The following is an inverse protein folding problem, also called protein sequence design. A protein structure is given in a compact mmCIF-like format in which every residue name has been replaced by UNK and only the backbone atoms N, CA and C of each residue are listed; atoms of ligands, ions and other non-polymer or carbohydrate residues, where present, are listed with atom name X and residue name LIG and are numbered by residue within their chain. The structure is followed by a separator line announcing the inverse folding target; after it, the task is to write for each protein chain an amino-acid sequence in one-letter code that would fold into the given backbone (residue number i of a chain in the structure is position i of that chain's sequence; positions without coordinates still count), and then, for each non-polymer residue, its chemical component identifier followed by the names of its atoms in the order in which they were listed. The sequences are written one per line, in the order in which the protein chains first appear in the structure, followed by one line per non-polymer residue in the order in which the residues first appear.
data_IF_563681569277
#
_entry.id   IF_563681569277
#
_cell.length_a   1.000
_cell.length_b   1.000
_cell.length_c   1.000
_cell.angle_alpha   90.00
_cell.angle_beta   90.00
_cell.angle_gamma   90.00
#
_symmetry.space_group_name_H-M   'P 1'
#
loop_
_entity.id
_entity.type
_entity.pdbx_description
1 polymer ?
#
# COMPACT_ATOMS: atom_id res chain seq x y z
N UNK A 1 1.70 16.90 -23.79
CA UNK A 1 1.04 15.51 -23.39
C UNK A 1 0.07 16.35 -22.52
N UNK A 2 -1.08 17.09 -23.02
CA UNK A 2 -2.10 17.74 -22.16
C UNK A 2 -1.94 16.93 -20.84
N UNK A 3 -1.86 18.03 -19.67
CA UNK A 3 -2.76 17.09 -18.00
C UNK A 3 -3.86 16.97 -18.20
N UNK A 4 -3.85 15.61 -17.71
CA UNK A 4 -4.91 14.78 -17.32
C UNK A 4 -5.42 14.64 -15.78
N UNK A 5 -6.69 14.23 -15.24
CA UNK A 5 -7.24 14.08 -14.15
C UNK A 5 -7.76 13.02 -13.63
N UNK A 6 -7.26 11.96 -12.72
CA UNK A 6 -7.79 10.82 -12.71
C UNK A 6 -9.06 10.66 -11.49
N UNK A 7 -10.16 10.20 -11.47
CA UNK A 7 -11.29 10.01 -10.36
C UNK A 7 -10.81 9.68 -9.13
N UNK A 8 -9.38 9.28 -8.69
CA UNK A 8 -8.81 9.94 -7.28
C UNK A 8 -7.65 10.80 -7.19
N UNK A 9 -8.50 12.09 -8.25
CA UNK A 9 -7.53 13.36 -7.71
C UNK A 9 -5.85 13.41 -8.25
N UNK A 10 -5.60 12.53 -8.54
CA UNK A 10 -3.91 12.80 -9.40
C UNK A 10 -4.18 13.08 -10.73
N UNK A 11 -3.23 13.55 -11.21
CA UNK A 11 -2.73 14.59 -12.12
C UNK A 11 -1.79 13.78 -12.81
N UNK A 12 -1.52 13.90 -14.30
CA UNK A 12 -0.41 13.01 -14.71
C UNK A 12 -0.49 13.31 -16.27
N UNK A 13 0.49 13.88 -17.40
CA UNK A 13 1.01 13.85 -18.88
C UNK A 13 0.93 12.42 -19.13
N UNK A 14 1.23 12.33 -20.42
CA UNK A 14 1.60 11.16 -21.13
C UNK A 14 0.25 10.02 -20.41
N UNK A 15 1.08 8.94 -20.08
CA UNK A 15 0.33 7.73 -19.69
C UNK A 15 0.83 7.38 -18.29
N UNK A 16 -0.38 6.64 -17.68
CA UNK A 16 0.18 6.17 -16.06
C UNK A 16 0.64 4.81 -16.14
N UNK A 17 1.35 4.25 -15.87
CA UNK A 17 2.12 2.92 -15.32
C UNK A 17 0.84 2.45 -14.77
N UNK A 18 1.17 0.58 -15.11
CA UNK A 18 0.41 -0.40 -15.20
C UNK A 18 0.05 -0.35 -13.32
N UNK A 19 1.23 0.06 -12.87
CA UNK A 19 0.84 -0.03 -11.12
C UNK A 19 0.23 1.13 -10.74
N UNK A 20 0.53 2.30 -11.18
CA UNK A 20 -0.32 3.35 -10.48
C UNK A 20 -1.62 3.24 -10.95
N UNK A 21 -2.19 2.73 -12.11
CA UNK A 21 -3.72 2.30 -12.15
C UNK A 21 -4.37 0.91 -11.64
N UNK A 22 -3.60 0.60 -11.43
CA UNK A 22 -4.17 -0.73 -10.15
C UNK A 22 -4.27 -0.43 -9.03
N UNK A 23 -2.94 0.95 -8.68
CA UNK A 23 -3.07 1.62 -7.36
C UNK A 23 -4.54 2.38 -7.07
N UNK A 24 -4.66 2.83 -8.01
CA UNK A 24 -5.98 3.77 -8.07
C UNK A 24 -7.78 3.16 -7.68
N UNK A 25 -7.55 1.55 -8.46
CA UNK A 25 -8.43 0.59 -8.76
C UNK A 25 -8.73 0.11 -7.37
N UNK A 26 -7.56 0.27 -6.18
CA UNK A 26 -7.30 -0.77 -4.92
C UNK A 26 -7.24 -2.09 -5.35
N UNK A 27 -6.88 -1.98 -6.32
CA UNK A 27 -6.33 -4.01 -7.20
C UNK A 27 -4.83 -4.08 -7.23
N UNK A 28 -4.18 -3.41 -6.18
CA UNK A 28 -2.70 -3.40 -5.63
C UNK A 28 -2.77 -3.59 -4.36
N UNK A 29 -1.81 -5.01 -4.11
CA UNK A 29 -1.55 -5.27 -2.97
C UNK A 29 -0.08 -4.53 -2.47
N UNK A 30 0.62 -4.49 -1.08
CA UNK A 30 1.61 -3.95 -0.84
C UNK A 30 2.27 -5.29 -0.13
N UNK A 31 3.80 -5.44 -0.78
CA UNK A 31 4.68 -6.44 -0.38
C UNK A 31 5.55 -5.54 0.52
N UNK A 32 5.14 -5.57 1.50
CA UNK A 32 6.55 -4.98 2.12
C UNK A 32 7.99 -6.29 2.56
N UNK A 33 8.82 -6.16 1.79
CA UNK A 33 9.59 -7.32 1.92
C UNK A 33 10.44 -7.47 3.03
N UNK A 34 11.39 -5.88 3.55
CA UNK A 34 12.16 -5.90 4.65
C UNK A 34 12.04 -4.70 4.89
N UNK A 35 12.66 -4.18 6.38
CA UNK A 35 12.96 -2.81 6.90
C UNK A 35 14.46 -2.25 6.73
N UNK A 36 14.88 -3.42 6.47
CA UNK A 36 16.49 -3.19 6.56
C UNK A 36 16.39 -1.47 4.87
N UNK A 37 17.31 -0.94 4.78
CA UNK A 37 17.92 0.10 4.38
C UNK A 37 19.08 0.85 3.99
N UNK A 38 19.82 0.68 2.51
CA UNK A 38 20.67 1.64 2.86
C UNK A 38 21.46 2.44 2.75
N UNK A 39 19.84 3.19 2.74
CA UNK A 39 20.00 4.83 2.75
C UNK A 39 19.20 5.54 3.86
N UNK A 40 19.88 6.69 4.36
CA UNK A 40 19.06 7.52 5.56
C UNK A 40 18.32 8.24 5.06
N UNK A 41 17.16 8.42 4.77
CA UNK A 41 16.69 9.69 4.50
C UNK A 41 15.84 10.19 5.16
N UNK A 42 16.02 11.90 5.91
CA UNK A 42 15.45 12.09 6.84
C UNK A 42 13.38 12.40 6.75
N UNK A 43 13.31 12.03 5.77
CA UNK A 43 11.93 12.33 5.24
C UNK A 43 11.34 10.24 5.56
N UNK A 44 12.17 10.02 5.93
CA UNK A 44 12.14 8.38 5.62
C UNK A 44 10.26 7.92 6.93
N UNK A 45 8.94 7.53 5.72
CA UNK A 45 7.72 7.20 6.39
C UNK A 45 7.70 6.08 7.23
N UNK A 46 8.86 5.44 6.77
CA UNK A 46 8.62 4.15 7.65
C UNK A 46 8.31 3.95 9.14
N UNK A 47 7.72 3.33 9.85
CA UNK A 47 7.37 3.38 11.08
C UNK A 47 8.55 2.41 11.93
N UNK A 48 8.68 3.30 12.95
CA UNK A 48 9.74 2.56 14.26
C UNK A 48 9.69 1.21 14.44
N UNK A 49 8.39 0.76 14.04
CA UNK A 49 8.22 -0.90 14.06
C UNK A 49 8.71 -1.93 13.38
N UNK A 50 8.78 -0.93 11.98
CA UNK A 50 9.33 -1.91 10.36
C UNK A 50 10.89 -1.38 10.31
N UNK A 51 11.37 -0.19 10.44
CA UNK A 51 12.51 0.94 9.64
C UNK A 51 13.52 -0.06 11.05
N UNK A 52 14.96 -0.57 9.83
CA UNK A 52 15.83 -1.00 10.46
C UNK A 52 15.63 -2.53 10.94
N UNK A 53 14.24 -3.21 10.15
CA UNK A 53 14.08 -4.47 11.21
C UNK A 53 13.96 -5.60 9.95
N UNK A 54 14.45 -7.15 9.21
CA UNK A 54 14.44 -8.01 8.52
C UNK A 54 12.74 -8.22 9.16
N UNK A 55 11.72 -7.85 8.84
CA UNK A 55 10.73 -8.53 8.61
C UNK A 55 9.96 -8.32 7.55
N UNK A 56 8.88 -9.06 7.02
CA UNK A 56 8.16 -9.11 5.99
C UNK A 56 6.42 -8.81 6.74
N UNK A 57 5.78 -8.09 5.48
CA UNK A 57 4.25 -7.94 5.41
C UNK A 57 3.65 -8.23 4.10
N UNK A 58 2.61 -8.87 4.20
CA UNK A 58 1.49 -8.19 2.71
C UNK A 58 0.36 -7.34 3.40
N UNK A 59 0.06 -6.11 2.87
CA UNK A 59 -0.40 -4.98 2.91
C UNK A 59 -0.54 -5.06 4.67
N UNK A 60 -1.09 -4.78 5.76
CA UNK A 60 -1.00 -5.20 7.00
C UNK A 60 -0.79 -6.22 8.13
N UNK A 61 -0.59 -7.47 7.33
CA UNK A 61 -0.65 -9.09 7.33
C UNK A 61 0.80 -9.34 7.75
N UNK A 62 1.68 -9.14 8.87
CA UNK A 62 2.65 -10.19 8.60
C UNK A 62 2.98 -11.02 8.63
N UNK A 63 4.17 -11.59 7.53
CA UNK A 63 4.17 -12.66 6.82
C UNK A 63 5.32 -13.62 7.89
N UNK A 64 4.31 -15.06 7.92
CA UNK A 64 4.83 -16.38 8.31
C UNK A 64 5.29 -17.21 7.86
N UNK A 65 4.24 -17.29 6.66
CA UNK A 65 5.14 -18.36 5.74
C UNK A 65 4.69 -17.91 4.24
N UNK A 66 4.67 -18.52 2.84
CA UNK A 66 4.46 -17.98 1.56
C UNK A 66 2.52 -18.27 1.87
N UNK A 67 2.16 -19.07 2.04
CA UNK A 67 1.05 -18.68 1.50
C UNK A 67 0.24 -17.85 2.37
N UNK A 68 0.67 -17.21 3.18
CA UNK A 68 -0.16 -16.06 3.57
C UNK A 68 -0.08 -14.95 3.12
N UNK A 69 1.28 -14.65 1.46
CA UNK A 69 0.45 -14.10 0.29
C UNK A 69 -0.05 -14.44 -0.39
N UNK A 70 -0.26 -15.81 -0.68
CA UNK A 70 -1.47 -15.84 -2.01
C UNK A 70 -2.90 -16.09 -1.25
N UNK A 71 -3.18 -15.92 0.17
CA UNK A 71 -4.11 -15.81 0.65
C UNK A 71 -4.95 -14.14 0.43
N UNK A 72 -3.47 -13.46 1.08
CA UNK A 72 -4.16 -12.04 1.15
C UNK A 72 -4.21 -11.60 -0.14
N UNK A 73 -3.43 -11.93 -1.58
CA UNK A 73 -4.05 -11.64 -2.69
C UNK A 73 -5.10 -12.27 -3.40
N UNK A 74 -5.43 -13.20 -2.73
CA UNK A 74 -7.16 -13.96 -2.83
C UNK A 74 -8.08 -13.15 -2.65
N UNK A 75 -7.74 -12.76 -1.06
CA UNK A 75 -9.16 -12.06 -0.19
C UNK A 75 -8.72 -10.51 -0.90
N UNK A 76 -7.86 -10.03 -1.06
CA UNK A 76 -8.16 -8.70 -1.85
C UNK A 76 -8.23 -8.52 -3.59
N UNK A 77 -8.41 -9.74 -4.28
CA UNK A 77 -8.64 -9.90 -5.52
C UNK A 77 -7.85 -9.08 -5.92
N UNK A 78 -6.14 -9.23 -5.95
CA UNK A 78 -5.30 -7.87 -6.46
C UNK A 78 -5.13 -8.62 -7.88
N UNK A 79 -4.74 -7.57 -8.38
CA UNK A 79 -4.20 -7.70 -9.80
C UNK A 79 -2.84 -7.20 -10.08
N UNK A 80 -2.55 -6.69 -9.25
CA UNK A 80 -0.81 -6.54 -8.79
C UNK A 80 -0.01 -6.36 -7.59
N UNK A 81 0.98 -6.52 -7.46
CA UNK A 81 1.73 -5.98 -6.01
C UNK A 81 2.50 -5.24 -6.09
N UNK A 82 3.28 -4.41 -4.97
CA UNK A 82 4.31 -3.68 -5.42
C UNK A 82 5.38 -4.57 -3.79
N UNK A 83 6.75 -4.59 -4.12
CA UNK A 83 7.77 -5.15 -3.51
C UNK A 83 8.76 -3.98 -3.31
N UNK A 84 8.12 -3.63 -1.91
CA UNK A 84 8.44 -2.49 -1.04
C UNK A 84 9.18 -2.50 0.36
N UNK A 85 9.51 -1.59 1.00
CA UNK A 85 9.85 -1.91 2.59
C UNK A 85 11.10 -0.91 2.83
N UNK A 86 12.47 -0.97 3.19
CA UNK A 86 13.64 -0.41 2.94
C UNK A 86 14.03 -0.14 1.55
N UNK A 87 14.78 -0.88 1.70
CA UNK A 87 15.24 -1.29 0.13
C UNK A 87 15.39 -2.93 -0.35
N UNK A 88 14.11 -3.51 -0.90
CA UNK A 88 13.65 -4.52 -1.16
C UNK A 88 15.18 -5.37 -1.97
N UNK A 89 16.01 -4.72 -2.95
CA UNK A 89 17.67 -5.40 -3.15
C UNK A 89 18.84 -5.59 -2.47
N UNK A 90 18.08 -5.63 -0.96
CA UNK A 90 19.42 -6.11 0.11
C UNK A 90 18.66 -7.03 0.35
N UNK A 91 17.39 -7.61 -0.17
CA UNK A 91 16.99 -9.45 -0.02
C UNK A 91 16.58 -9.24 -1.30
N UNK A 92 17.52 -9.62 -2.55
CA UNK A 92 16.80 -9.80 -3.63
C UNK A 92 16.48 -11.36 -3.79
N UNK A 93 16.97 -11.97 -3.36
CA UNK A 93 16.93 -13.86 -3.02
C UNK A 93 15.30 -14.08 -2.45
N UNK A 94 14.84 -13.16 -1.55
CA UNK A 94 13.82 -12.89 -1.21
C UNK A 94 12.59 -12.38 -2.15
N UNK A 95 12.72 -11.38 -2.71
CA UNK A 95 12.16 -10.62 -3.79
C UNK A 95 11.88 -11.72 -5.07
N UNK A 96 13.16 -12.89 -4.89
CA UNK A 96 12.75 -13.52 -6.52
C UNK A 96 11.72 -14.79 -5.69
N UNK A 97 11.98 -15.28 -4.77
CA UNK A 97 10.97 -16.32 -3.81
C UNK A 97 9.95 -15.91 -3.65
N UNK A 98 9.24 -14.54 -3.63
CA UNK A 98 8.18 -14.22 -3.90
C UNK A 98 7.38 -13.92 -5.27
N UNK A 99 8.48 -13.41 -6.13
CA UNK A 99 7.86 -13.05 -7.56
C UNK A 99 7.45 -14.14 -8.12
N UNK A 100 8.35 -15.44 -7.76
CA UNK A 100 8.29 -16.79 -8.31
C UNK A 100 6.92 -17.37 -7.66
N UNK A 101 6.45 -17.69 -6.63
CA UNK A 101 5.35 -17.78 -5.78
C UNK A 101 4.16 -17.16 -6.40
N UNK A 102 4.03 -15.70 -6.89
CA UNK A 102 2.98 -14.92 -7.20
C UNK A 102 2.68 -15.36 -8.79
N UNK A 103 4.29 -15.38 -9.05
CA UNK A 103 3.98 -15.87 -11.24
C UNK A 103 3.21 -16.99 -11.48
N UNK A 104 3.93 -18.30 -10.34
CA UNK A 104 3.49 -19.73 -10.47
C UNK A 104 2.13 -19.88 -10.20
N UNK A 105 1.27 -19.00 -9.23
CA UNK A 105 -0.07 -19.34 -9.14
C UNK A 105 -0.83 -18.08 -9.89
N UNK A 106 -0.54 -16.80 -10.30
CA UNK A 106 -1.05 -15.84 -10.78
C UNK A 106 -0.08 -15.39 -12.16
N UNK A 107 0.09 -16.29 -12.94
CA UNK A 107 0.64 -15.69 -14.53
C UNK A 107 0.73 -14.21 -15.00
N UNK A 108 -0.66 -13.69 -15.00
CA UNK A 108 -0.92 -12.32 -15.39
C UNK A 108 -0.32 -11.02 -14.20
N UNK A 109 -0.03 -11.81 -13.10
CA UNK A 109 0.07 -10.57 -12.04
C UNK A 109 1.34 -9.76 -11.90
N UNK A 110 0.98 -8.78 -11.85
CA UNK A 110 1.97 -7.37 -12.34
C UNK A 110 2.51 -7.05 -10.91
N UNK A 111 3.46 -7.11 -11.41
CA UNK A 111 5.21 -6.81 -9.73
C UNK A 111 5.82 -5.80 -10.58
N UNK A 112 5.73 -5.02 -9.30
CA UNK A 112 6.88 -3.84 -9.92
C UNK A 112 7.29 -3.46 -8.38
N UNK A 113 8.91 -3.25 -8.55
CA UNK A 113 9.63 -3.66 -7.67
C UNK A 113 9.85 -1.63 -7.06
N UNK A 114 9.81 -0.99 -5.93
CA UNK A 114 10.41 0.08 -5.37
C UNK A 114 12.32 0.05 -4.96
N UNK A 115 12.93 0.48 -5.44
CA UNK A 115 14.56 0.58 -4.86
C UNK A 115 15.27 1.78 -4.67
N UNK A 116 16.24 2.34 -3.84
CA UNK A 116 16.83 3.42 -3.60
C UNK A 116 18.44 3.45 -3.69
N UNK A 117 18.65 1.99 -4.36
CA UNK A 117 19.88 1.84 -4.64
C UNK A 117 20.29 1.83 -6.30
N UNK A 118 21.35 2.80 -6.46
CA UNK A 118 21.80 3.11 -7.75
C UNK A 118 23.66 2.41 -7.79
N UNK A 119 24.01 1.79 -6.75
CA UNK A 119 25.13 0.94 -6.59
C UNK A 119 25.12 -0.39 -7.31
N UNK A 120 26.11 -1.36 -6.95
CA UNK A 120 26.54 -2.34 -7.71
C UNK A 120 25.47 -3.79 -7.17
N UNK A 121 24.56 -3.07 -6.73
CA UNK A 121 23.35 -4.28 -6.00
C UNK A 121 22.01 -3.98 -6.88
N UNK A 122 22.29 -3.33 -7.71
CA UNK A 122 21.54 -2.62 -8.87
C UNK A 122 21.65 -3.96 -10.00
N UNK A 123 22.68 -4.78 -9.88
CA UNK A 123 22.72 -5.85 -10.91
C UNK A 123 22.42 -7.33 -9.77
N UNK A 124 21.61 -7.06 -8.51
CA UNK A 124 20.80 -8.23 -8.05
C UNK A 124 19.16 -7.70 -8.97
N UNK A 125 18.92 -6.63 -9.96
CA UNK A 125 17.66 -6.79 -10.82
C UNK A 125 18.02 -8.18 -12.15
N UNK A 126 19.08 -8.69 -12.23
CA UNK A 126 19.21 -9.85 -13.33
C UNK A 126 18.32 -10.43 -12.76
N UNK A 127 18.61 -10.96 -11.53
CA UNK A 127 17.72 -12.26 -11.42
C UNK A 127 16.08 -12.42 -11.12
N UNK A 128 15.57 -11.29 -11.59
CA UNK A 128 14.09 -10.86 -11.35
C UNK A 128 13.45 -10.42 -12.65
N UNK A 129 14.70 -10.34 -13.97
CA UNK A 129 14.17 -10.49 -15.08
C UNK A 129 12.89 -11.31 -15.57
N UNK A 130 11.92 -11.23 -16.00
CA UNK A 130 10.86 -12.00 -16.30
C UNK A 130 9.64 -12.55 -15.45
N UNK A 131 10.32 -12.07 -13.85
CA UNK A 131 9.30 -12.18 -13.15
C UNK A 131 8.81 -10.57 -12.26
N UNK A 132 9.41 -9.59 -12.15
CA UNK A 132 9.14 -8.22 -12.15
C UNK A 132 8.92 -7.72 -13.85
N UNK A 133 7.90 -6.65 -13.69
CA UNK A 133 7.20 -5.87 -14.32
C UNK A 133 7.80 -4.68 -15.13
N UNK A 134 7.89 -3.68 -13.52
CA UNK A 134 8.32 -2.64 -13.44
C UNK A 134 9.06 -2.42 -12.31
N UNK A 135 10.29 -1.41 -12.66
CA UNK A 135 10.98 -1.03 -11.68
C UNK A 135 10.89 0.12 -11.44
N UNK A 136 11.04 0.86 -9.72
CA UNK A 136 11.02 2.06 -9.82
C UNK A 136 12.23 2.81 -8.98
N UNK A 137 12.54 3.63 -9.18
CA UNK A 137 14.21 4.52 -8.70
C UNK A 137 14.29 4.86 -7.93
N UNK A 138 14.39 5.52 -6.55
CA UNK A 138 14.31 6.48 -5.80
C UNK A 138 15.86 6.89 -6.23
N UNK A 139 15.86 8.24 -6.44
CA UNK A 139 16.95 8.56 -6.94
C UNK A 139 16.76 10.40 -6.26
N UNK A 140 18.06 11.01 -5.83
CA UNK A 140 18.23 12.04 -5.61
C UNK A 140 18.85 13.10 -6.27
N UNK A 141 19.87 12.81 -7.43
CA UNK A 141 20.01 13.66 -8.49
C UNK A 141 20.01 13.50 -9.72
N UNK A 142 20.34 14.64 -10.70
CA UNK A 142 20.83 14.15 -12.09
C UNK A 142 21.40 12.66 -12.44
N UNK A 143 23.04 13.07 -11.28
CA UNK A 143 23.76 11.95 -11.58
C UNK A 143 23.56 10.85 -11.09
N UNK A 144 22.96 9.87 -10.30
CA UNK A 144 22.08 9.06 -9.78
C UNK A 144 21.56 8.56 -10.83
N UNK A 145 20.39 9.28 -11.82
CA UNK A 145 19.78 9.23 -12.91
C UNK A 145 20.94 8.69 -13.52
N UNK A 146 21.80 9.30 -14.39
CA UNK A 146 23.00 9.03 -14.90
C UNK A 146 23.89 7.60 -15.06
N UNK A 147 23.72 7.41 -13.55
CA UNK A 147 24.68 5.90 -13.38
C UNK A 147 23.87 4.67 -13.87
N UNK A 148 22.46 5.00 -13.77
CA UNK A 148 21.19 3.98 -14.25
C UNK A 148 21.18 3.93 -15.95
N UNK A 149 21.85 4.48 -16.59
CA UNK A 149 21.46 4.30 -17.88
C UNK A 149 21.74 3.14 -18.77
N UNK A 150 23.00 2.44 -18.43
CA UNK A 150 23.50 1.08 -18.56
C UNK A 150 21.94 -0.39 -18.07
N UNK A 151 21.13 0.17 -17.15
CA UNK A 151 20.28 -0.81 -16.49
C UNK A 151 18.92 -0.80 -17.45
N UNK A 152 19.00 0.52 -18.02
CA UNK A 152 17.58 0.82 -18.75
C UNK A 152 17.58 -0.49 -20.19
N UNK A 153 18.92 -1.22 -20.19
CA UNK A 153 18.71 -2.29 -21.20
C UNK A 153 17.98 -3.97 -21.07
N UNK A 154 17.97 -3.48 -19.58
CA UNK A 154 17.40 -4.78 -19.25
C UNK A 154 15.64 -4.60 -19.39
N UNK A 155 15.07 -5.90 -19.57
CA UNK A 155 13.94 -6.47 -19.96
C UNK A 155 12.25 -5.77 -18.69
N UNK A 156 12.55 -4.75 -18.54
CA UNK A 156 11.41 -3.95 -17.65
C UNK A 156 11.25 -2.65 -18.09
N UNK A 157 10.11 -2.28 -17.48
CA UNK A 157 9.34 -0.40 -17.97
C UNK A 157 9.93 0.02 -16.03
N UNK A 158 11.05 0.88 -16.73
CA UNK A 158 11.53 1.49 -15.46
C UNK A 158 10.63 3.22 -15.34
N UNK A 159 10.62 3.09 -14.26
CA UNK A 159 10.77 5.02 -13.44
C UNK A 159 11.10 5.17 -12.41
N UNK A 160 11.13 6.66 -11.91
CA UNK A 160 11.14 7.02 -10.94
C UNK A 160 10.18 7.42 -9.85
N UNK A 161 10.66 7.16 -8.76
CA UNK A 161 9.60 7.35 -7.18
C UNK A 161 10.37 8.15 -6.74
N UNK A 162 9.85 9.44 -6.42
CA UNK A 162 10.51 11.03 -6.05
C UNK A 162 9.12 12.26 -4.95
N UNK A 163 9.87 12.01 -3.73
CA UNK A 163 9.37 12.76 -3.35
C UNK A 163 8.94 14.24 -4.06
N UNK A 164 8.09 15.01 -3.95
CA UNK A 164 7.87 16.80 -4.56
C UNK A 164 8.31 17.27 -3.34
N UNK A 165 9.20 17.86 -2.57
CA UNK A 165 9.84 18.44 -1.41
C UNK A 165 9.58 19.72 -2.02
N UNK A 166 8.62 20.65 -1.39
CA UNK A 166 8.76 22.20 -1.42
C UNK A 166 10.27 22.65 -1.23
N UNK A 167 10.29 23.72 -2.27
CA UNK A 167 11.67 24.36 -2.35
C UNK A 167 12.71 23.52 -3.34
N UNK A 168 12.35 22.30 -3.89
CA UNK A 168 13.52 21.37 -4.35
C UNK A 168 13.13 21.52 -6.15
N UNK A 169 12.81 23.00 -6.29
CA UNK A 169 11.80 22.80 -7.83
C UNK A 169 13.04 22.12 -8.99
N UNK A 170 14.26 23.08 -8.67
CA UNK A 170 15.55 23.34 -9.43
C UNK A 170 16.16 21.44 -9.59
N UNK A 171 16.31 20.91 -8.51
CA UNK A 171 16.85 19.21 -8.64
C UNK A 171 15.68 18.66 -9.09
N UNK A 172 14.66 18.83 -8.80
CA UNK A 172 13.82 17.71 -8.97
C UNK A 172 13.77 18.09 -10.61
N UNK A 173 13.26 19.41 -11.25
CA UNK A 173 13.82 19.61 -13.02
C UNK A 173 14.34 18.74 -13.35
N UNK A 174 15.95 19.20 -12.56
CA UNK A 174 17.16 18.07 -13.43
C UNK A 174 17.23 16.81 -13.49
N UNK A 175 16.70 16.30 -12.63
CA UNK A 175 16.50 14.60 -12.32
C UNK A 175 15.16 14.56 -13.56
N UNK A 176 13.86 15.48 -13.92
CA UNK A 176 12.94 14.96 -14.92
C UNK A 176 13.68 14.82 -16.32
N UNK A 177 14.44 16.09 -16.53
CA UNK A 177 15.14 16.42 -17.51
C UNK A 177 16.79 14.62 -18.00
N UNK A 178 17.21 14.73 -16.60
CA UNK A 178 18.15 13.55 -17.41
C UNK A 178 16.91 12.33 -17.46
N UNK A 179 16.28 12.40 -16.59
CA UNK A 179 15.44 10.95 -16.56
C UNK A 179 14.54 10.82 -18.22
N UNK A 180 14.29 11.59 -18.49
CA UNK A 180 14.00 12.08 -20.40
C UNK A 180 14.76 11.93 -20.81
N UNK A 181 15.89 12.52 -20.82
CA UNK A 181 17.55 11.92 -21.65
C UNK A 181 17.66 10.52 -21.69
N UNK A 182 17.91 10.28 -20.82
CA UNK A 182 18.21 8.73 -20.64
C UNK A 182 17.18 7.60 -20.75
N UNK A 183 16.00 7.90 -20.85
CA UNK A 183 15.12 6.74 -21.41
C UNK A 183 14.27 6.41 -20.58
N UNK A 184 13.70 6.47 -19.19
CA UNK A 184 12.95 6.26 -18.38
C UNK A 184 11.65 6.64 -19.01
N UNK A 185 10.42 5.84 -18.73
CA UNK A 185 9.41 5.61 -19.32
C UNK A 185 8.31 6.81 -18.36
N UNK A 186 8.80 6.96 -17.06
CA UNK A 186 7.72 7.76 -15.98
C UNK A 186 8.02 8.45 -15.00
N UNK A 187 7.81 9.54 -14.98
CA UNK A 187 8.31 9.71 -13.36
C UNK A 187 6.76 9.85 -12.24
N UNK A 188 7.24 9.20 -11.40
CA UNK A 188 5.99 9.39 -10.15
C UNK A 188 6.39 10.51 -8.71
N UNK A 189 5.94 11.80 -9.17
CA UNK A 189 5.81 12.99 -8.10
C UNK A 189 4.95 12.13 -6.94
N UNK A 190 5.49 11.81 -5.93
CA UNK A 190 4.83 11.43 -4.69
C UNK A 190 4.57 12.88 -3.82
N UNK A 191 3.49 13.22 -3.41
CA UNK A 191 3.20 14.15 -2.65
C UNK A 191 3.96 14.39 -1.09
N UNK A 192 4.62 15.51 -0.99
CA UNK A 192 5.49 15.65 0.61
C UNK A 192 4.40 15.34 1.64
N UNK A 193 4.95 14.20 2.31
CA UNK A 193 3.76 13.71 3.75
C UNK A 193 4.89 13.52 5.02
N UNK A 194 3.93 14.34 6.33
CA UNK A 194 4.52 14.01 7.56
C UNK A 194 3.74 12.73 7.91
N UNK A 195 4.45 12.21 8.73
CA UNK A 195 3.83 10.77 9.69
C UNK A 195 4.92 10.63 10.46
N UNK A 196 4.48 10.34 11.63
CA UNK A 196 5.02 9.81 13.42
C UNK A 196 6.57 9.75 13.18
N UNK A 197 7.15 9.80 12.23
CA UNK A 197 8.92 9.03 12.17
C UNK A 197 8.93 10.31 11.83
N UNK A 198 8.72 10.97 10.92
CA UNK A 198 9.53 12.04 10.13
C UNK A 198 9.37 13.57 10.46
N UNK A 199 8.07 13.48 11.55
CA UNK A 199 7.27 14.93 11.32
C UNK A 199 8.25 15.70 12.35
N UNK A 200 9.17 15.45 13.39
CA UNK A 200 10.47 16.37 14.23
C UNK A 200 11.47 16.42 13.30
N UNK A 201 12.18 15.76 12.34
CA UNK A 201 13.05 16.03 11.06
C UNK A 201 12.48 17.04 10.11
N UNK A 202 10.99 17.13 9.85
CA UNK A 202 10.55 18.11 9.06
C UNK A 202 10.52 19.39 9.45
N UNK A 203 10.12 19.35 10.72
CA UNK A 203 9.83 20.72 11.74
C UNK A 203 11.19 21.48 11.91
N UNK A 204 12.05 20.05 12.32
CA UNK A 204 13.38 20.77 12.22
C UNK A 204 14.00 21.81 11.13
N UNK A 205 14.00 21.49 9.98
CA UNK A 205 13.24 21.88 8.17
C UNK A 205 13.06 22.97 8.12
N UNK A 206 12.65 23.37 8.69
CA UNK A 206 11.26 24.52 8.79
C UNK A 206 10.03 24.26 7.67
N UNK A 207 9.75 22.43 7.19
CA UNK A 207 8.25 22.70 6.21
C UNK A 207 7.15 22.87 7.16
N UNK A 208 6.39 23.87 6.26
CA UNK A 208 4.81 23.89 6.91
C UNK A 208 3.71 22.66 6.81
N UNK A 209 3.30 22.43 7.65
CA UNK A 209 2.46 21.50 7.84
C UNK A 209 0.82 21.87 7.43
N UNK A 210 -0.27 21.27 6.55
CA UNK A 210 -1.38 21.45 6.77
C UNK A 210 -1.95 21.02 8.02
N UNK A 211 -2.76 21.98 8.31
CA UNK A 211 -3.25 21.77 9.57
C UNK A 211 -4.72 20.46 9.61
N UNK A 212 -5.26 20.51 8.29
CA UNK A 212 -6.68 19.64 8.05
C UNK A 212 -6.05 18.01 7.76
N UNK A 213 -4.29 17.90 7.42
CA UNK A 213 -3.75 16.55 6.51
C UNK A 213 -2.68 16.09 6.85
N UNK A 214 -1.98 15.04 6.31
CA UNK A 214 -0.58 14.41 6.26
C UNK A 214 0.16 15.44 5.86
N UNK A 215 -0.20 16.57 4.67
CA UNK A 215 0.29 16.88 3.80
C UNK A 215 1.38 18.49 4.09
N UNK A 216 2.60 18.34 3.42
CA UNK A 216 3.71 19.62 3.55
C UNK A 216 2.83 20.53 2.72
N UNK A 217 2.79 21.92 2.78
CA UNK A 217 2.37 23.30 2.00
C UNK A 217 3.44 23.25 1.15
N UNK A 218 3.20 23.69 -0.42
CA UNK A 218 3.77 23.81 -1.74
C UNK A 218 4.26 22.41 -2.49
N UNK A 219 4.20 21.20 -1.67
CA UNK A 219 4.00 20.08 -2.27
C UNK A 219 3.69 19.62 -3.69
N UNK A 220 2.42 20.06 -3.83
CA UNK A 220 0.74 19.76 -5.04
C UNK A 220 1.05 21.00 -5.59
N UNK A 221 1.61 22.66 -5.19
CA UNK A 221 2.06 23.61 -6.05
C UNK A 221 3.12 23.01 -7.01
N UNK A 222 4.07 22.74 -6.42
CA UNK A 222 5.43 22.36 -6.80
C UNK A 222 5.40 21.07 -7.95
N UNK A 223 4.30 20.13 -7.61
CA UNK A 223 4.33 19.18 -8.69
C UNK A 223 3.59 19.81 -9.78
N UNK A 224 2.31 20.39 -9.73
CA UNK A 224 1.45 21.06 -10.58
C UNK A 224 2.31 21.76 -11.80
N UNK A 225 3.36 22.45 -10.99
CA UNK A 225 4.32 23.62 -11.55
C UNK A 225 5.38 23.08 -12.86
N UNK A 226 5.51 21.86 -12.23
CA UNK A 226 6.08 20.77 -13.09
C UNK A 226 5.70 20.13 -14.43
N UNK A 227 4.23 19.30 -13.51
CA UNK A 227 3.57 18.83 -14.87
C UNK A 227 3.33 20.23 -16.11
N UNK A 228 3.27 21.38 -15.89
CA UNK A 228 2.90 22.55 -16.85
C UNK A 228 4.54 22.51 -17.60
N UNK A 229 5.55 22.44 -17.07
CA UNK A 229 6.49 22.67 -17.79
C UNK A 229 7.16 21.78 -18.82
N UNK A 230 6.78 20.27 -18.24
CA UNK A 230 6.94 19.03 -19.19
C UNK A 230 5.79 18.48 -20.13
N UNK A 231 4.92 19.23 -20.14
CA UNK A 231 3.74 19.08 -21.07
C UNK A 231 4.08 18.36 -22.15
N UNK A 232 4.90 19.30 -22.77
CA UNK A 232 5.60 18.89 -24.10
C UNK A 232 7.30 17.81 -24.24
N UNK A 233 7.47 17.45 -22.71
CA UNK A 233 8.15 16.12 -22.78
C UNK A 233 7.92 14.98 -23.50
N UNK A 234 8.81 14.13 -23.58
CA UNK A 234 8.19 12.36 -23.90
C UNK A 234 7.74 11.73 -22.73
N UNK A 235 8.56 11.96 -21.92
CA UNK A 235 8.55 11.54 -20.60
C UNK A 235 7.31 11.34 -19.87
N UNK A 236 6.82 10.31 -19.67
CA UNK A 236 5.10 10.47 -18.47
C UNK A 236 5.69 11.25 -17.07
N UNK A 237 5.15 12.16 -16.87
CA UNK A 237 5.07 12.34 -14.80
C UNK A 237 3.67 11.93 -14.45
N UNK A 238 3.47 11.63 -12.94
CA UNK A 238 2.22 11.24 -12.14
C UNK A 238 2.44 11.88 -10.94
N UNK A 239 1.63 12.94 -10.77
CA UNK A 239 1.56 13.69 -8.98
C UNK A 239 0.47 12.69 -8.95
N UNK A 240 0.72 12.19 -7.29
CA UNK A 240 0.58 11.11 -6.53
C UNK A 240 0.04 11.64 -5.29
N UNK A 241 -1.13 12.19 -5.20
CA UNK A 241 -1.61 12.85 -4.13
C UNK A 241 -1.37 11.32 -2.59
N UNK A 242 -1.34 11.84 -1.59
CA UNK A 242 -1.31 11.32 -0.43
C UNK A 242 -2.35 10.79 0.27
N UNK A 243 -3.66 11.56 -0.69
CA UNK A 243 -4.80 11.04 -0.08
C UNK A 243 -5.25 10.01 -0.78
N UNK A 244 -4.66 9.92 -2.12
CA UNK A 244 -4.96 8.67 -2.86
C UNK A 244 -4.56 7.06 -2.11
N UNK A 245 -3.08 7.20 -1.60
CA UNK A 245 -2.69 6.44 -0.73
C UNK A 245 -3.40 6.04 0.06
N UNK A 246 -4.35 6.37 1.15
CA UNK A 246 -4.64 6.47 2.36
C UNK A 246 -6.20 6.63 2.44
N UNK A 247 -6.42 7.54 1.52
CA UNK A 247 -8.09 7.28 1.44
C UNK A 247 -9.00 6.80 0.35
N UNK A 248 -8.36 6.64 -0.58
CA UNK A 248 -8.91 6.03 -1.69
C UNK A 248 -8.18 4.35 -2.29
N UNK A 249 -6.55 4.00 -1.81
CA UNK A 249 -6.41 2.89 -2.33
C UNK A 249 -6.61 2.01 -1.32
N UNK A 250 -6.25 2.29 -0.12
CA UNK A 250 -6.10 1.36 1.27
C UNK A 250 -8.14 0.85 1.29
N UNK A 251 -8.89 2.01 1.24
CA UNK A 251 -10.30 1.61 1.31
C UNK A 251 -11.14 1.15 -0.01
N UNK A 252 -10.54 1.29 -1.24
CA UNK A 252 -11.31 0.24 -2.40
C UNK A 252 -9.99 -0.64 -2.04
N UNK A 253 -9.50 -1.44 -1.19
CA UNK A 253 -8.37 -2.48 -1.36
C UNK A 253 -9.28 -3.19 0.01
N UNK A 254 -9.46 -2.47 1.15
CA UNK A 254 -10.37 -2.92 2.11
C UNK A 254 -11.70 -3.53 2.00
N UNK A 255 -12.61 -2.72 1.27
CA UNK A 255 -13.81 -2.63 0.73
C UNK A 255 -14.02 -4.17 -0.06
N UNK A 256 -12.83 -5.02 -1.17
CA UNK A 256 -12.73 -6.03 -1.84
C UNK A 256 -12.35 -6.76 -1.03
N UNK A 257 -11.45 -6.45 0.19
CA UNK A 257 -11.25 -8.07 1.06
C UNK A 257 -12.44 -8.18 1.31
N UNK A 258 -13.26 -7.37 2.20
CA UNK A 258 -14.41 -7.42 3.13
C UNK A 258 -15.25 -8.26 2.52
N UNK A 259 -15.70 -7.82 0.96
CA UNK A 259 -16.36 -8.45 -0.07
C UNK A 259 -16.38 -9.94 -0.37
N UNK A 260 -14.68 -9.93 -0.07
CA UNK A 260 -14.80 -11.20 -0.78
C UNK A 260 -14.54 -11.98 0.61
N UNK A 261 -14.40 -11.97 1.75
CA UNK A 261 -14.10 -12.47 3.16
C UNK A 261 -15.04 -12.89 4.03
N UNK A 262 -16.48 -11.95 4.27
CA UNK A 262 -17.08 -11.68 5.29
C UNK A 262 -17.97 -13.05 4.68
N UNK A 263 -18.03 -13.35 6.13
CA UNK A 263 -19.16 -14.43 6.28
C UNK A 263 -20.64 -14.11 6.42
N UNK A 264 -21.60 -15.31 6.44
CA UNK A 264 -23.11 -14.96 6.21
C UNK A 264 -23.83 -13.74 7.35
N UNK A 265 -23.09 -13.74 8.43
CA UNK A 265 -23.44 -13.30 9.30
C UNK A 265 -23.11 -11.96 9.54
N UNK A 266 -21.95 -11.16 8.93
CA UNK A 266 -21.27 -10.34 8.87
C UNK A 266 -21.67 -9.48 7.55
N UNK A 267 -21.57 -7.88 8.42
CA UNK A 267 -22.09 -6.77 7.31
C UNK A 267 -20.90 -6.19 7.34
N UNK A 268 -20.65 -5.47 6.11
CA UNK A 268 -19.96 -3.80 5.99
C UNK A 268 -20.38 -2.63 6.31
N UNK A 269 -19.56 -2.51 6.86
CA UNK A 269 -19.82 -0.88 6.98
C UNK A 269 -18.57 0.14 6.93
N UNK A 270 -18.73 0.86 5.94
CA UNK A 270 -17.31 1.59 6.13
C UNK A 270 -15.97 1.22 5.46
N UNK A 271 -16.23 -0.11 4.34
CA UNK A 271 -15.26 -0.65 3.97
C UNK A 271 -14.38 -1.77 4.84
N UNK A 272 -15.25 -2.01 6.10
CA UNK A 272 -14.72 -3.03 6.95
C UNK A 272 -15.56 -3.61 7.53
N UNK A 273 -15.91 -5.06 7.62
CA UNK A 273 -16.28 -5.98 8.39
C UNK A 273 -16.90 -5.68 10.09
N UNK A 274 -17.82 -5.99 9.92
CA UNK A 274 -18.95 -5.80 11.37
C UNK A 274 -19.53 -7.07 11.92
N UNK A 275 -19.94 -7.27 13.00
CA UNK A 275 -19.76 -8.05 13.21
C UNK A 275 -20.14 -8.56 15.13
N UNK A 276 -20.74 -9.19 15.90
CA UNK A 276 -21.11 -8.93 17.23
C UNK A 276 -20.26 -10.13 18.04
N UNK A 277 -19.87 -9.86 18.76
CA UNK A 277 -18.75 -10.42 19.54
C UNK A 277 -19.64 -10.97 21.07
N UNK A 278 -19.35 -12.98 21.26
CA UNK A 278 -20.44 -12.86 22.67
C UNK A 278 -18.82 -13.33 23.18
N UNK A 279 -18.35 -12.99 24.23
CA UNK A 279 -17.19 -13.90 24.97
C UNK A 279 -18.31 -14.42 26.50
N UNK A 280 -18.12 -16.06 26.37
CA UNK A 280 -18.42 -16.49 27.66
C UNK A 280 -18.30 -17.99 27.24
N UNK A 281 -19.44 -18.84 28.37
CA UNK A 281 -19.36 -20.53 27.71
C UNK A 281 -19.92 -20.37 26.50
N UNK A 282 -19.58 -21.23 25.70
CA UNK A 282 -20.12 -21.08 23.99
C UNK A 282 -21.17 -22.30 23.71
N UNK A 283 -21.53 -23.00 25.26
CA UNK A 283 -23.02 -23.90 25.04
C UNK A 283 -24.08 -23.15 25.02
N UNK A 284 -24.02 -22.34 26.82
CA UNK A 284 -24.71 -21.54 26.79
C UNK A 284 -25.29 -20.52 26.37
N UNK A 285 -24.10 -20.03 25.39
CA UNK A 285 -24.57 -18.70 23.88
C UNK A 285 -25.33 -19.54 22.74
N UNK A 286 -24.46 -20.16 22.60
CA UNK A 286 -25.63 -21.17 21.50
C UNK A 286 -26.95 -21.53 21.45
N UNK A 287 -26.89 -22.06 23.01
CA UNK A 287 -28.37 -22.30 23.36
C UNK A 287 -29.33 -21.57 23.59
N UNK A 288 -28.89 -20.05 24.08
CA UNK A 288 -29.42 -18.94 23.95
C UNK A 288 -29.69 -18.61 22.78
N UNK A 289 -28.73 -18.55 21.67
CA UNK A 289 -29.55 -17.83 20.25
C UNK A 289 -30.23 -19.29 19.69
N UNK A 290 -29.98 -20.54 19.94
CA UNK A 290 -31.17 -21.11 18.94
C UNK A 290 -32.65 -21.35 19.48
N UNK A 291 -32.68 -21.41 21.55
CA UNK A 291 -33.96 -21.51 21.99
C UNK A 291 -34.39 -20.58 21.88
N UNK A 292 -33.94 -18.85 22.49
CA UNK A 292 -34.76 -17.62 22.66
C UNK A 292 -34.49 -16.83 21.39
N UNK A 293 -34.07 -16.80 20.66
CA UNK A 293 -34.00 -15.87 19.32
C UNK A 293 -33.93 -16.63 17.77
N UNK A 294 -34.18 -17.86 17.95
CA UNK A 294 -34.43 -19.34 17.00
C UNK A 294 -33.38 -18.60 15.53
N UNK A 295 -31.59 -18.56 16.27
CA UNK A 295 -31.03 -18.33 15.07
C UNK A 295 -30.31 -19.46 14.49
N UNK A 296 -30.33 -19.08 13.38
CA UNK A 296 -29.80 -20.66 12.61
C UNK A 296 -28.40 -20.86 12.77
N UNK A 297 -27.90 -22.67 12.50
CA UNK A 297 -26.54 -22.39 12.59
C UNK A 297 -25.44 -21.46 11.85
N UNK A 298 -26.08 -21.29 10.72
CA UNK A 298 -25.00 -20.05 9.61
C UNK A 298 -24.92 -18.92 10.29
N UNK A 299 -25.70 -18.62 11.17
CA UNK A 299 -25.85 -16.43 11.49
C UNK A 299 -25.02 -17.07 12.96
N UNK A 300 -23.99 -17.99 13.15
CA UNK A 300 -23.14 -17.69 14.45
C UNK A 300 -21.62 -18.52 14.43
N UNK A 301 -20.65 -18.09 14.55
CA UNK A 301 -19.17 -19.34 14.09
C UNK A 301 -18.67 -18.86 16.28
N UNK A 302 -18.20 -20.30 16.17
CA UNK A 302 -17.95 -20.39 17.97
C UNK A 302 -16.08 -20.43 17.29
N UNK A 303 -15.37 -19.44 17.94
CA UNK A 303 -14.03 -19.35 18.12
C UNK A 303 -13.71 -19.10 19.66
N UNK A 304 -12.64 -20.66 19.84
CA UNK A 304 -12.32 -21.17 21.36
C UNK A 304 -13.53 -20.52 22.66
N UNK A 305 -13.55 -19.39 23.18
CA UNK A 305 -14.84 -18.83 23.95
C UNK A 305 -15.37 -17.70 23.55
N UNK A 306 -15.24 -17.39 22.56
CA UNK A 306 -16.00 -16.17 21.79
C UNK A 306 -17.32 -16.87 20.62
N UNK A 307 -18.41 -16.68 20.76
CA UNK A 307 -19.24 -16.67 19.68
C UNK A 307 -19.36 -15.78 18.77
N UNK A 308 -19.30 -15.41 18.01
CA UNK A 308 -19.63 -14.80 16.49
C UNK A 308 -21.30 -14.44 16.23
N UNK A 309 -21.24 -13.48 15.94
CA UNK A 309 -23.16 -13.37 15.16
C UNK A 309 -23.15 -12.02 14.72
N UNK A 310 -24.22 -11.92 13.97
CA UNK A 310 -24.63 -10.67 13.31
C UNK A 310 -24.93 -9.43 14.33
N UNK A 311 -24.17 -8.38 14.30
CA UNK A 311 -24.18 -7.41 15.07
C UNK A 311 -25.45 -7.38 15.93
N UNK A 312 -26.55 -7.24 14.87
CA UNK A 312 -28.38 -6.93 15.39
C UNK A 312 -28.11 -7.76 16.51
N UNK A 313 -28.01 -9.06 16.43
CA UNK A 313 -28.32 -9.86 17.20
C UNK A 313 -27.50 -10.00 18.82
N UNK A 314 -26.09 -9.91 18.66
CA UNK A 314 -25.68 -9.14 19.79
C UNK A 314 -26.15 -8.03 20.58
N UNK A 315 -26.70 -7.14 19.64
CA UNK A 315 -27.18 -5.85 20.27
C UNK A 315 -28.68 -6.08 21.12
N UNK A 316 -29.30 -7.09 20.48
CA UNK A 316 -30.59 -7.58 21.12
C UNK A 316 -30.33 -8.61 22.60
N UNK A 317 -29.37 -9.62 22.52
CA UNK A 317 -29.07 -10.23 23.31
C UNK A 317 -28.03 -9.20 24.71
N UNK A 318 -27.89 -7.78 24.65
CA UNK A 318 -27.22 -6.95 25.17
C UNK A 318 -28.89 -6.07 25.87
N UNK A 319 -29.72 -6.28 25.36
CA UNK A 319 -30.69 -5.87 26.22
C UNK A 319 -31.66 -7.00 27.05
N UNK A 320 -30.80 -8.11 27.09
CA UNK A 320 -32.16 -9.41 28.09
C UNK A 320 -31.19 -9.08 29.37
N UNK A 321 -31.71 -8.18 30.56
CA UNK A 321 -31.34 -8.07 31.64
C UNK A 321 -30.89 -9.27 32.38
N UNK A 322 -30.88 -10.43 32.33
CA UNK A 322 -30.17 -11.80 32.83
C UNK A 322 -29.14 -12.59 32.13
N UNK A 323 -29.51 -12.41 30.77
CA UNK A 323 -28.59 -12.94 30.06
C UNK A 323 -27.45 -12.37 29.77
N UNK A 324 -27.35 -11.21 29.20
CA UNK A 324 -26.51 -10.15 29.45
C UNK A 324 -25.25 -10.15 30.47
N UNK A 325 -25.98 -10.05 31.73
CA UNK A 325 -24.95 -10.29 32.98
C UNK A 325 -23.96 -11.81 33.22
N UNK A 326 -24.54 -12.46 32.37
CA UNK A 326 -23.43 -13.88 31.80
C UNK A 326 -22.66 -13.88 31.07
N UNK A 327 -22.19 -12.93 30.38
CA UNK A 327 -21.25 -12.85 28.93
C UNK A 327 -20.62 -11.56 28.76
N UNK A 328 -19.94 -11.36 27.99
CA UNK A 328 -19.88 -9.61 27.69
C UNK A 328 -19.78 -9.85 25.94
N UNK A 329 -20.26 -8.85 25.99
CA UNK A 329 -21.01 -8.26 24.41
C UNK A 329 -19.97 -7.24 23.86
N UNK A 330 -19.86 -7.33 22.63
CA UNK A 330 -19.33 -6.70 21.93
C UNK A 330 -19.51 -6.43 20.28
N UNK A 331 -19.37 -5.22 19.81
CA UNK A 331 -19.49 -4.88 18.17
C UNK A 331 -17.97 -4.93 17.89
N UNK A 332 -17.47 -5.76 16.71
CA UNK A 332 -16.28 -5.74 16.36
C UNK A 332 -16.14 -5.01 14.96
N UNK A 333 -15.15 -4.31 14.88
CA UNK A 333 -15.18 -3.61 12.99
C UNK A 333 -13.64 -3.83 12.90
N UNK A 334 -13.73 -4.76 11.76
CA UNK A 334 -11.89 -5.14 11.37
C UNK A 334 -11.92 -4.97 10.18
#
# INVERSE_FOLDING_TARGET
MPIKITDANSYYTGKLSKGCKLCIKGKKSVLFVTGLCGVNCYYCPLSNEKKGKDISYINERKIENNQDILEEIKACSSKGISLTGGDPLLKVDRCLEYSKLIKDEYNDHHIHLYTGTTDKRVNGLKKLEGLVDEVRFHVKSEDEVNQLKDILKMNFIFGLEIPAIPGDFERIKSIINAADRVGFSYINLNEFEYTETNWENLSIKGFDFDSDSSMIKGSKELSMKLLEIFEDSNISIHFCPSVLKDAIQLRRRWERRAKNTKKYYEEIDDSLIVKGEINGEPKEIVNYLKNNLGVSKKMYEIQGKKVYTHWAIADEISKDEVFSKKVKIGIVKE
#
